data_IF_363848040314
#
_entry.id   IF_363848040314
#
_cell.length_a   1.000
_cell.length_b   1.000
_cell.length_c   1.000
_cell.angle_alpha   90.00
_cell.angle_beta   90.00
_cell.angle_gamma   90.00
#
_symmetry.space_group_name_H-M   'P 1'
#
loop_
_entity.id
_entity.type
_entity.pdbx_description
1 polymer ?
#
# COMPACT_ATOMS: atom_id res chain seq x y z
N UNK A 1 -26.28 41.81 16.48
CA UNK A 1 -26.98 41.84 17.79
C UNK A 1 -27.94 40.57 17.39
N UNK A 2 -27.89 39.60 16.49
CA UNK A 2 -29.71 38.76 16.57
C UNK A 2 -29.14 37.65 17.42
N UNK A 3 -29.82 37.13 18.31
CA UNK A 3 -30.56 36.23 19.55
C UNK A 3 -31.35 35.07 18.70
N UNK A 4 -30.74 34.11 17.96
CA UNK A 4 -30.51 32.82 17.48
C UNK A 4 -31.64 32.09 18.51
N UNK A 5 -32.78 32.21 18.93
CA UNK A 5 -33.77 31.10 19.80
C UNK A 5 -33.28 29.84 19.55
N UNK A 6 -32.49 28.63 20.13
CA UNK A 6 -32.39 27.57 20.03
C UNK A 6 -33.34 26.80 20.04
N UNK A 7 -34.29 26.45 19.84
CA UNK A 7 -35.79 25.22 19.91
C UNK A 7 -34.85 24.02 19.92
N UNK A 8 -34.15 23.58 21.69
CA UNK A 8 -34.17 22.12 21.58
C UNK A 8 -35.57 21.23 21.22
N UNK A 9 -35.28 20.14 20.28
CA UNK A 9 -36.60 19.84 20.15
C UNK A 9 -35.91 18.64 20.37
N UNK A 10 -36.73 18.39 21.95
CA UNK A 10 -36.96 16.97 22.58
C UNK A 10 -37.66 16.55 21.65
N UNK A 11 -36.78 15.00 21.30
CA UNK A 11 -37.44 13.69 20.69
C UNK A 11 -38.43 13.18 21.70
N UNK A 12 -39.78 12.58 21.52
CA UNK A 12 -40.04 11.45 21.84
C UNK A 12 -39.14 10.28 22.23
N UNK A 13 -38.98 10.40 24.00
CA UNK A 13 -38.50 9.31 24.47
C UNK A 13 -39.05 8.05 24.36
N UNK A 14 -39.22 7.06 23.77
CA UNK A 14 -39.75 5.80 23.88
C UNK A 14 -39.20 4.95 24.84
N UNK A 15 -39.77 4.99 26.10
CA UNK A 15 -39.63 4.74 27.01
C UNK A 15 -40.46 3.18 26.22
N UNK A 16 -40.09 2.12 26.12
CA UNK A 16 -40.01 0.48 25.97
C UNK A 16 -39.73 0.28 27.75
N UNK A 17 -40.86 0.06 28.04
CA UNK A 17 -40.33 -0.46 30.08
C UNK A 17 -39.74 -1.44 29.74
N UNK A 18 -38.20 -0.80 30.36
CA UNK A 18 -37.21 -1.29 30.61
C UNK A 18 -36.84 -1.51 31.96
N UNK A 19 -37.27 -3.20 32.38
CA UNK A 19 -36.86 -3.14 34.09
C UNK A 19 -35.38 -3.43 34.16
N UNK A 20 -34.78 -1.64 34.08
CA UNK A 20 -33.24 -2.00 35.25
C UNK A 20 -33.12 -2.70 35.68
N UNK A 21 -33.53 -3.31 37.03
CA UNK A 21 -33.90 -3.83 37.76
C UNK A 21 -33.81 -5.01 37.81
N UNK A 22 -34.33 -5.69 36.79
CA UNK A 22 -34.60 -7.18 35.91
C UNK A 22 -33.35 -7.39 35.93
N UNK A 23 -32.73 -6.40 34.67
CA UNK A 23 -31.63 -6.64 33.90
C UNK A 23 -30.21 -6.17 34.41
N UNK A 24 -30.64 -5.54 35.73
CA UNK A 24 -29.29 -5.67 36.68
C UNK A 24 -29.01 -6.77 37.22
N UNK A 25 -30.10 -7.74 37.83
CA UNK A 25 -30.63 -9.16 38.26
C UNK A 25 -29.83 -10.23 37.18
N UNK A 26 -30.09 -9.80 36.29
CA UNK A 26 -29.34 -11.07 35.09
C UNK A 26 -28.28 -10.76 34.07
N UNK A 27 -27.44 -9.69 34.64
CA UNK A 27 -25.92 -9.77 34.37
C UNK A 27 -25.11 -9.82 35.82
N UNK A 28 -25.59 -10.05 36.86
CA UNK A 28 -25.30 -10.61 37.53
C UNK A 28 -25.16 -11.80 38.10
N UNK A 29 -26.37 -12.43 37.29
CA UNK A 29 -26.51 -13.79 37.54
C UNK A 29 -25.87 -14.61 36.47
N UNK A 30 -25.39 -13.63 35.45
CA UNK A 30 -25.24 -14.74 33.90
C UNK A 30 -23.63 -15.16 34.15
N UNK A 31 -23.58 -15.95 32.92
CA UNK A 31 -22.16 -16.58 33.26
C UNK A 31 -21.62 -15.64 31.72
N UNK A 32 -20.16 -15.96 32.47
CA UNK A 32 -19.45 -15.23 31.41
C UNK A 32 -19.23 -15.18 29.63
N UNK A 33 -19.96 -16.12 29.05
CA UNK A 33 -20.51 -15.78 27.70
C UNK A 33 -21.61 -14.94 27.57
N UNK A 34 -22.55 -14.96 28.71
CA UNK A 34 -23.61 -13.77 28.46
C UNK A 34 -23.58 -12.64 29.12
N UNK A 35 -22.33 -12.63 29.88
CA UNK A 35 -22.27 -11.23 31.07
C UNK A 35 -22.21 -9.68 29.88
N UNK A 36 -21.50 -10.00 29.13
CA UNK A 36 -21.21 -8.67 28.06
C UNK A 36 -22.36 -7.98 27.52
N UNK A 37 -23.21 -8.58 26.55
CA UNK A 37 -24.47 -8.60 25.85
C UNK A 37 -25.38 -8.08 27.18
N UNK A 38 -25.72 -8.66 28.10
CA UNK A 38 -26.95 -8.41 29.17
C UNK A 38 -25.97 -6.82 29.84
N UNK A 39 -24.85 -6.79 29.54
CA UNK A 39 -24.28 -5.61 30.16
C UNK A 39 -24.56 -4.36 29.46
N UNK A 40 -24.77 -4.97 28.08
CA UNK A 40 -24.51 -3.34 26.77
C UNK A 40 -26.23 -3.39 27.16
N UNK A 41 -26.87 -4.07 27.06
CA UNK A 41 -28.59 -4.00 27.40
C UNK A 41 -29.09 -3.16 28.76
N UNK A 42 -28.38 -3.74 29.45
CA UNK A 42 -28.19 -2.90 30.90
C UNK A 42 -28.08 -1.59 31.01
N UNK A 43 -26.94 -0.98 30.17
CA UNK A 43 -26.23 0.36 29.92
C UNK A 43 -27.09 1.13 29.04
N UNK A 44 -27.82 0.95 27.87
CA UNK A 44 -28.61 1.34 27.22
C UNK A 44 -29.80 1.80 27.94
N UNK A 45 -30.39 0.93 29.02
CA UNK A 45 -31.92 1.01 29.71
C UNK A 45 -31.48 2.09 31.08
N UNK A 46 -30.34 1.83 31.59
CA UNK A 46 -29.88 2.78 32.93
C UNK A 46 -28.04 2.90 33.23
N UNK A 47 -27.73 3.94 32.14
CA UNK A 47 -26.17 3.70 32.39
C UNK A 47 -25.76 4.04 34.08
N UNK A 48 -26.91 5.22 34.89
CA UNK A 48 -26.17 5.08 36.35
C UNK A 48 -25.91 3.22 36.72
N UNK A 49 -26.82 2.51 36.24
CA UNK A 49 -26.80 1.11 37.03
C UNK A 49 -26.02 0.49 36.64
N UNK A 50 -25.52 0.58 35.39
CA UNK A 50 -24.61 -0.20 34.56
C UNK A 50 -23.19 0.20 35.11
N UNK A 51 -23.17 1.76 35.32
CA UNK A 51 -21.64 2.58 35.97
C UNK A 51 -21.58 1.61 37.28
N UNK A 52 -22.10 1.60 38.16
CA UNK A 52 -22.41 0.84 39.49
C UNK A 52 -21.92 -0.32 39.67
N UNK A 53 -22.22 -1.72 38.56
CA UNK A 53 -21.80 -2.38 38.94
C UNK A 53 -20.53 -2.91 38.00
N UNK A 54 -20.22 -2.05 36.79
CA UNK A 54 -18.73 -2.34 35.27
C UNK A 54 -17.81 -2.91 36.28
N UNK A 55 -16.73 -2.27 37.86
CA UNK A 55 -15.93 -3.02 38.20
C UNK A 55 -16.34 -4.41 38.34
N UNK A 56 -17.08 -4.64 38.89
CA UNK A 56 -17.80 -6.05 39.30
C UNK A 56 -17.73 -7.38 37.82
N UNK A 57 -18.51 -6.24 37.08
CA UNK A 57 -18.84 -7.54 35.96
C UNK A 57 -18.08 -7.28 35.18
N UNK A 58 -17.02 -6.51 34.26
CA UNK A 58 -16.61 -6.29 32.83
C UNK A 58 -15.07 -7.36 33.34
N UNK A 59 -14.41 -7.61 34.49
CA UNK A 59 -13.84 -9.00 34.65
C UNK A 59 -13.81 -10.07 34.33
N UNK A 60 -15.52 -10.12 34.04
CA UNK A 60 -15.94 -11.48 33.72
C UNK A 60 -16.43 -11.95 32.07
N UNK A 61 -16.38 -10.41 31.08
CA UNK A 61 -16.44 -10.65 29.97
C UNK A 61 -15.04 -11.32 28.87
N UNK A 62 -15.69 -12.41 28.37
CA UNK A 62 -14.75 -13.25 27.33
C UNK A 62 -14.88 -12.95 26.09
N UNK A 63 -13.52 -12.28 25.83
CA UNK A 63 -12.97 -11.31 24.49
C UNK A 63 -13.90 -12.28 23.31
N UNK A 64 -14.32 -11.48 22.36
CA UNK A 64 -14.68 -11.85 21.43
C UNK A 64 -16.08 -10.80 20.57
N UNK A 65 -16.92 -10.77 19.81
CA UNK A 65 -17.57 -9.67 19.01
C UNK A 65 -19.14 -9.72 20.17
N UNK A 66 -19.44 -10.30 21.38
CA UNK A 66 -20.31 -9.87 22.52
C UNK A 66 -19.35 -8.86 23.35
N UNK A 67 -17.63 -9.43 23.35
CA UNK A 67 -17.72 -8.51 24.81
C UNK A 67 -17.32 -7.33 23.91
N UNK A 68 -17.18 -7.37 22.33
CA UNK A 68 -17.05 -5.70 21.77
C UNK A 68 -17.87 -4.57 22.17
N UNK A 69 -19.13 -5.08 22.10
CA UNK A 69 -20.43 -4.78 22.00
C UNK A 69 -20.52 -3.75 23.13
N UNK A 70 -20.15 -4.92 24.52
CA UNK A 70 -19.99 -4.79 26.18
C UNK A 70 -18.97 -3.36 26.58
N UNK A 71 -17.67 -3.58 25.93
CA UNK A 71 -16.93 -2.85 26.06
C UNK A 71 -17.13 -1.35 25.89
N UNK A 72 -17.89 -1.40 24.75
CA UNK A 72 -18.17 0.23 24.22
C UNK A 72 -19.37 0.47 24.97
N UNK A 73 -20.15 -0.29 25.74
CA UNK A 73 -21.18 0.30 26.64
C UNK A 73 -20.79 0.76 28.11
N UNK A 74 -19.74 -0.43 28.33
CA UNK A 74 -18.96 0.00 29.27
C UNK A 74 -18.10 1.77 29.58
N UNK A 75 -17.08 1.83 28.26
CA UNK A 75 -17.14 3.25 27.90
C UNK A 75 -17.89 4.37 27.86
N UNK A 76 -19.45 4.08 27.18
CA UNK A 76 -20.12 4.89 27.38
C UNK A 76 -20.81 5.54 28.81
N UNK A 77 -20.52 4.40 29.57
CA UNK A 77 -21.38 4.90 31.05
C UNK A 77 -19.85 4.95 31.91
N UNK A 78 -18.94 5.53 31.51
CA UNK A 78 -17.70 6.14 32.43
C UNK A 78 -17.30 4.98 33.11
N UNK A 79 -16.99 3.54 32.35
CA UNK A 79 -16.25 2.43 32.80
C UNK A 79 -14.98 2.06 32.08
N UNK A 80 -14.75 3.61 31.58
CA UNK A 80 -13.72 3.48 30.92
C UNK A 80 -12.31 2.43 31.23
N UNK A 81 -11.78 3.50 32.34
CA UNK A 81 -10.72 2.06 33.54
C UNK A 81 -10.94 0.86 33.40
N UNK A 82 -12.26 0.38 34.20
CA UNK A 82 -11.85 -0.71 33.90
C UNK A 82 -11.83 -2.01 32.52
N UNK A 83 -12.37 -1.15 31.37
CA UNK A 83 -12.41 -1.88 30.43
C UNK A 83 -10.49 -1.64 29.89
N UNK A 84 -9.97 -0.70 30.44
CA UNK A 84 -8.37 -0.60 30.07
C UNK A 84 -7.76 -1.85 30.91
N UNK A 85 -8.14 -1.86 32.30
CA UNK A 85 -7.85 -2.84 32.92
C UNK A 85 -8.21 -4.33 31.99
N UNK A 86 -8.81 -4.54 32.13
CA UNK A 86 -9.55 -5.62 31.45
C UNK A 86 -8.94 -6.38 29.88
N UNK A 87 -8.87 -5.11 28.37
CA UNK A 87 -7.97 -5.31 28.01
C UNK A 87 -6.53 -5.69 27.71
N UNK A 88 -6.05 -5.51 29.63
CA UNK A 88 -4.76 -5.41 29.62
C UNK A 88 -3.96 -7.02 29.98
N UNK A 89 -5.49 -7.85 30.50
CA UNK A 89 -5.71 -9.11 30.96
C UNK A 89 -5.80 -9.82 29.98
N UNK A 90 -6.62 -9.64 28.94
CA UNK A 90 -6.83 -10.88 27.95
C UNK A 90 -5.58 -11.06 26.78
N UNK A 91 -5.61 -12.07 25.89
CA UNK A 91 -4.54 -12.55 25.07
C UNK A 91 -4.40 -11.35 24.01
N UNK A 92 -3.29 -10.96 23.61
CA UNK A 92 -2.52 -10.10 22.51
C UNK A 92 -3.03 -9.89 21.55
N UNK A 93 -3.98 -11.00 20.89
CA UNK A 93 -4.65 -11.46 19.30
C UNK A 93 -6.07 -10.56 19.83
N UNK A 94 -6.45 -11.37 20.88
CA UNK A 94 -8.55 -10.61 21.60
C UNK A 94 -8.00 -9.60 21.73
N UNK A 95 -6.63 -8.80 22.15
CA UNK A 95 -6.98 -7.29 22.28
C UNK A 95 -6.73 -6.70 21.44
N UNK A 96 -5.78 -6.80 19.91
CA UNK A 96 -5.38 -6.02 18.86
C UNK A 96 -7.30 -5.97 18.39
N UNK A 97 -7.51 -7.15 18.27
CA UNK A 97 -9.14 -7.29 17.54
C UNK A 97 -10.45 -6.30 18.10
N UNK A 98 -10.15 -6.40 19.25
CA UNK A 98 -11.17 -5.28 20.73
C UNK A 98 -10.64 -3.88 20.05
N UNK A 99 -9.63 -3.46 20.19
CA UNK A 99 -8.92 -2.31 20.04
C UNK A 99 -9.07 -1.44 18.74
N UNK A 100 -9.08 -2.43 17.73
CA UNK A 100 -9.11 -2.16 16.47
C UNK A 100 -10.81 -1.91 16.04
N UNK A 101 -11.69 -2.93 16.53
CA UNK A 101 -13.24 -2.71 16.65
C UNK A 101 -13.73 -1.53 17.22
N UNK A 102 -13.08 -1.16 18.65
CA UNK A 102 -13.02 0.07 19.02
C UNK A 102 -12.83 1.57 18.65
N UNK A 103 -11.99 1.54 17.92
CA UNK A 103 -11.43 2.41 17.24
C UNK A 103 -12.10 2.93 15.51
N UNK A 104 -12.73 1.63 15.32
CA UNK A 104 -13.93 1.82 13.65
C UNK A 104 -15.19 2.34 14.86
N UNK A 105 -15.30 2.54 15.79
CA UNK A 105 -16.76 3.09 16.55
C UNK A 105 -16.28 3.82 16.87
N UNK A 106 -14.98 4.79 16.81
CA UNK A 106 -14.96 6.20 17.39
C UNK A 106 -15.34 7.57 16.59
N UNK A 107 -16.23 7.23 15.36
CA UNK A 107 -17.09 8.15 15.04
C UNK A 107 -18.34 8.32 15.35
N UNK A 108 -18.89 7.24 15.87
CA UNK A 108 -20.32 7.18 16.29
C UNK A 108 -20.41 7.11 18.27
N UNK A 109 -19.24 7.12 18.48
CA UNK A 109 -19.15 6.82 20.03
C UNK A 109 -17.86 7.71 20.20
N UNK A 110 -18.20 9.18 21.16
CA UNK A 110 -17.09 10.27 21.35
C UNK A 110 -16.57 9.84 22.49
N UNK A 111 -17.10 8.98 23.32
CA UNK A 111 -16.38 8.60 24.58
C UNK A 111 -15.55 7.50 24.38
N UNK A 112 -15.39 6.88 23.24
CA UNK A 112 -14.42 6.11 22.91
C UNK A 112 -12.65 7.15 22.08
N UNK A 113 -12.92 8.24 22.08
CA UNK A 113 -11.83 8.66 21.84
C UNK A 113 -11.45 9.36 22.87
N UNK A 114 -12.20 9.81 23.64
CA UNK A 114 -11.84 10.27 25.12
C UNK A 114 -10.98 8.96 25.88
N UNK A 115 -11.52 7.78 25.49
CA UNK A 115 -11.29 6.63 26.31
C UNK A 115 -9.59 6.20 25.75
N UNK A 116 -9.47 6.11 24.58
CA UNK A 116 -8.49 6.18 24.01
C UNK A 116 -6.83 7.57 24.24
N UNK A 117 -7.31 8.65 24.65
CA UNK A 117 -6.42 9.90 25.05
C UNK A 117 -6.36 9.50 26.63
N UNK A 118 -7.41 9.19 26.88
CA UNK A 118 -7.47 8.89 28.74
C UNK A 118 -6.28 7.42 28.74
N UNK A 119 -6.33 6.57 28.21
CA UNK A 119 -5.23 5.43 28.12
C UNK A 119 -4.28 5.74 27.41
N UNK A 120 -3.78 6.94 27.21
CA UNK A 120 -2.29 7.09 25.83
C UNK A 120 -1.75 8.25 27.40
N UNK A 121 -2.80 9.25 28.30
CA UNK A 121 -2.17 9.61 29.21
C UNK A 121 -1.97 9.38 30.90
N UNK A 122 -2.93 7.96 31.05
CA UNK A 122 -2.28 6.95 31.92
C UNK A 122 -0.93 6.27 31.64
N UNK A 123 -0.90 6.02 30.53
CA UNK A 123 0.61 5.24 30.23
C UNK A 123 1.09 5.23 29.12
N UNK A 124 1.42 6.11 28.77
CA UNK A 124 2.23 6.35 27.61
C UNK A 124 3.20 5.23 26.62
N UNK A 125 4.20 4.81 27.88
CA UNK A 125 4.88 3.65 27.10
C UNK A 125 4.29 2.36 27.17
N UNK A 126 3.22 1.92 27.60
CA UNK A 126 2.91 0.68 27.50
C UNK A 126 1.54 1.20 26.41
N UNK A 127 0.80 2.20 26.15
CA UNK A 127 -0.52 2.53 25.25
C UNK A 127 0.50 1.91 23.65
N UNK A 128 1.85 2.47 23.78
CA UNK A 128 2.31 2.22 22.41
C UNK A 128 3.16 1.01 22.57
N UNK A 129 4.03 0.51 23.18
CA UNK A 129 4.19 -0.84 23.60
C UNK A 129 2.87 -1.76 23.26
N UNK A 130 2.00 -1.57 23.78
CA UNK A 130 0.97 -2.77 23.97
C UNK A 130 0.07 -2.61 22.45
N UNK A 131 0.11 -1.23 21.44
CA UNK A 131 -0.30 -1.42 20.15
C UNK A 131 -1.41 -0.60 20.30
N UNK A 132 -1.77 0.40 21.31
CA UNK A 132 -3.26 0.85 21.35
C UNK A 132 -3.58 1.62 20.32
N UNK A 133 -2.18 2.40 19.46
CA UNK A 133 -2.99 3.39 18.36
C UNK A 133 -3.28 2.64 17.58
N UNK A 134 -3.21 1.29 16.67
CA UNK A 134 -3.90 0.60 15.86
C UNK A 134 -5.24 0.69 15.70
N UNK A 135 -6.01 0.79 16.34
CA UNK A 135 -7.03 1.23 16.69
C UNK A 135 -7.57 2.78 16.63
N UNK A 136 -6.99 3.46 16.01
CA UNK A 136 -6.66 5.29 15.64
C UNK A 136 -6.97 5.35 13.86
N UNK A 137 -6.98 4.33 13.23
CA UNK A 137 -7.23 4.36 11.69
C UNK A 137 -8.42 5.43 11.41
N UNK A 138 -9.40 4.85 12.00
CA UNK A 138 -11.16 5.26 11.42
C UNK A 138 -11.18 6.49 12.76
N UNK A 139 -10.79 6.89 13.54
CA UNK A 139 -10.84 7.97 14.64
C UNK A 139 -10.62 9.08 14.31
N UNK A 140 -10.85 9.81 13.00
CA UNK A 140 -10.29 10.65 12.46
C UNK A 140 -11.03 12.31 13.50
N UNK A 141 -10.89 12.66 14.55
CA UNK A 141 -10.56 13.49 15.39
C UNK A 141 -9.57 14.29 15.37
N UNK A 142 -9.85 15.31 15.92
CA UNK A 142 -8.93 16.60 15.95
C UNK A 142 -7.66 16.54 17.09
N UNK A 143 -7.82 15.94 18.49
CA UNK A 143 -7.16 14.61 19.23
C UNK A 143 -6.90 14.29 19.14
N UNK A 144 -7.19 13.14 17.87
CA UNK A 144 -6.37 11.58 18.01
C UNK A 144 -5.46 12.02 16.55
N UNK A 145 -5.67 13.11 15.68
CA UNK A 145 -4.32 13.38 14.56
C UNK A 145 -3.46 14.06 15.63
N UNK A 146 -3.77 14.96 16.80
CA UNK A 146 -2.59 15.68 17.51
C UNK A 146 -2.04 14.70 18.70
N UNK A 147 -2.58 13.87 18.74
CA UNK A 147 -1.71 12.60 19.43
C UNK A 147 -0.89 11.58 18.49
N UNK A 148 -1.41 11.20 17.34
CA UNK A 148 -0.96 10.67 16.31
C UNK A 148 0.62 11.49 15.69
N UNK A 149 0.11 12.89 15.77
CA UNK A 149 1.26 13.62 14.90
C UNK A 149 2.74 13.96 16.41
N UNK A 150 2.21 13.65 17.45
CA UNK A 150 3.00 13.86 18.49
C UNK A 150 3.71 12.74 18.37
N UNK A 151 3.51 11.33 18.77
CA UNK A 151 3.54 10.79 18.90
C UNK A 151 4.97 9.63 17.43
N UNK A 152 4.31 10.24 16.25
CA UNK A 152 5.46 10.37 15.01
C UNK A 152 6.11 11.15 15.63
N UNK A 153 6.28 12.49 15.41
CA UNK A 153 7.43 13.56 15.52
C UNK A 153 8.56 12.71 16.90
N UNK A 154 7.66 12.02 18.25
CA UNK A 154 8.68 11.49 18.81
C UNK A 154 9.34 10.28 18.57
N UNK A 155 8.72 9.74 17.39
CA UNK A 155 9.83 8.58 16.87
C UNK A 155 10.41 8.85 16.02
N UNK A 156 10.90 10.07 15.28
CA UNK A 156 12.10 10.51 13.98
C UNK A 156 12.90 10.14 14.79
N UNK A 157 13.63 9.28 14.05
CA UNK A 157 14.90 8.85 14.61
C UNK A 157 15.39 7.82 15.38
N UNK A 158 13.93 7.27 16.02
CA UNK A 158 13.61 6.43 16.96
C UNK A 158 14.81 4.52 16.43
N UNK A 159 15.14 3.98 17.56
CA UNK A 159 15.68 2.52 16.66
C UNK A 159 14.28 1.45 16.67
N UNK A 160 13.63 1.81 17.04
CA UNK A 160 12.24 0.55 17.08
C UNK A 160 11.46 0.99 15.67
N UNK A 161 11.94 0.61 14.71
CA UNK A 161 11.94 0.90 13.19
C UNK A 161 10.50 0.30 12.90
N UNK A 162 10.00 -0.98 13.89
CA UNK A 162 8.65 -2.04 13.55
C UNK A 162 7.95 -0.46 14.36
N UNK A 163 8.04 -0.31 15.46
CA UNK A 163 7.31 1.05 15.91
C UNK A 163 6.99 2.11 15.17
N UNK A 164 7.68 2.16 14.29
CA UNK A 164 7.79 4.00 13.52
C UNK A 164 7.18 3.26 11.96
N UNK A 165 7.04 2.58 11.82
CA UNK A 165 6.30 1.75 10.47
C UNK A 165 4.77 1.46 10.75
N UNK A 166 4.69 1.33 11.83
CA UNK A 166 3.21 1.10 12.06
C UNK A 166 2.86 2.35 12.49
N UNK A 167 3.28 3.71 13.05
CA UNK A 167 2.52 4.34 13.58
C UNK A 167 2.80 5.22 12.31
N UNK A 168 3.35 5.27 10.99
CA UNK A 168 3.34 6.25 9.65
C UNK A 168 2.15 5.69 8.95
N UNK A 169 2.06 3.95 9.01
CA UNK A 169 0.56 3.95 8.58
C UNK A 169 -0.69 4.73 8.83
N UNK A 170 -0.75 3.93 10.21
CA UNK A 170 -1.77 4.51 11.47
C UNK A 170 -1.97 6.32 11.06
N UNK A 171 -1.37 6.81 10.93
CA UNK A 171 -0.94 8.79 10.96
C UNK A 171 -1.44 8.73 9.63
N UNK A 172 -1.02 7.85 8.54
CA UNK A 172 -1.11 8.11 6.68
C UNK A 172 -2.59 8.10 6.46
N UNK A 173 -3.39 6.50 7.02
CA UNK A 173 -4.96 6.34 7.03
C UNK A 173 -5.76 7.20 7.70
N UNK A 174 -5.37 7.75 9.28
CA UNK A 174 -6.00 8.44 10.00
C UNK A 174 -6.16 10.50 9.36
N UNK A 175 -4.81 11.06 9.06
CA UNK A 175 -5.07 12.27 8.47
C UNK A 175 -5.69 12.31 6.93
N UNK A 176 -5.56 11.26 5.95
CA UNK A 176 -5.76 10.83 4.81
C UNK A 176 -4.78 11.48 3.91
N UNK A 177 -5.81 12.86 2.65
CA UNK A 177 -4.88 13.50 2.21
C UNK A 177 -3.93 15.12 3.15
N UNK A 178 -4.59 14.97 4.66
CA UNK A 178 -3.82 16.22 5.14
C UNK A 178 -2.37 15.66 5.88
N UNK A 179 -2.03 14.09 5.70
CA UNK A 179 -0.95 14.13 6.08
C UNK A 179 0.01 14.14 5.08
N UNK A 180 0.00 14.40 3.64
CA UNK A 180 0.91 14.06 2.80
C UNK A 180 1.93 15.01 3.12
N UNK A 181 2.05 16.67 3.39
CA UNK A 181 2.95 17.72 3.46
C UNK A 181 3.86 16.64 4.15
N UNK A 182 3.41 16.19 5.98
CA UNK A 182 4.36 15.67 6.72
C UNK A 182 4.81 14.14 5.84
N UNK A 183 4.11 13.68 5.56
CA UNK A 183 5.03 12.18 4.92
C UNK A 183 6.11 12.46 3.76
N UNK A 184 5.85 13.80 2.94
CA UNK A 184 6.74 14.39 2.14
C UNK A 184 8.11 15.00 2.73
N UNK A 185 7.58 15.47 4.06
CA UNK A 185 9.13 15.83 4.95
C UNK A 185 10.12 15.01 5.53
N UNK A 186 8.96 13.87 5.72
CA UNK A 186 9.54 12.74 6.46
C UNK A 186 10.02 11.73 4.93
N UNK A 187 9.99 11.53 4.18
CA UNK A 187 10.83 11.01 2.77
C UNK A 187 11.95 11.99 2.73
N UNK A 188 11.68 12.92 2.45
CA UNK A 188 12.99 13.54 2.36
C UNK A 188 14.24 13.79 3.55
N UNK A 189 13.60 13.46 4.80
CA UNK A 189 14.60 13.19 6.02
C UNK A 189 14.85 12.42 6.79
N UNK A 190 14.12 11.07 6.67
CA UNK A 190 14.07 9.59 7.90
C UNK A 190 15.80 9.33 6.91
N UNK A 191 16.30 8.52 7.34
CA UNK A 191 17.32 7.21 6.68
C UNK A 191 16.59 6.51 5.46
N UNK A 192 17.42 6.73 4.85
CA UNK A 192 17.35 5.85 3.30
C UNK A 192 16.78 4.65 3.22
N UNK A 193 16.86 3.61 4.30
CA UNK A 193 16.29 2.36 5.01
C UNK A 193 15.26 2.65 5.36
N UNK A 194 14.43 3.74 5.35
CA UNK A 194 13.20 4.23 5.79
C UNK A 194 12.37 4.65 4.61
N UNK A 195 12.94 5.34 4.13
CA UNK A 195 12.23 5.69 2.69
C UNK A 195 11.15 4.98 2.01
N UNK A 196 11.32 3.52 1.76
CA UNK A 196 10.63 3.07 0.94
C UNK A 196 9.15 2.77 1.94
N UNK A 197 9.29 2.88 3.01
CA UNK A 197 8.07 2.62 3.88
C UNK A 197 7.32 4.01 3.81
N UNK A 198 8.15 5.28 3.60
CA UNK A 198 7.58 6.62 3.39
C UNK A 198 6.52 6.73 2.23
N UNK A 199 6.99 6.15 1.08
CA UNK A 199 6.21 5.59 -0.37
C UNK A 199 5.24 5.31 -0.18
N UNK A 200 5.37 3.56 0.38
CA UNK A 200 3.48 3.02 0.98
C UNK A 200 2.83 3.66 1.26
N UNK A 201 3.73 4.95 2.48
CA UNK A 201 2.30 5.48 3.40
C UNK A 201 1.52 6.26 2.21
N UNK A 202 2.27 6.82 1.21
CA UNK A 202 1.28 7.60 0.11
C UNK A 202 0.02 7.02 -0.18
N UNK A 203 -0.05 5.44 -0.35
CA UNK A 203 -1.13 4.84 -1.08
C UNK A 203 -2.37 4.42 0.54
N UNK A 204 -1.46 4.55 1.81
CA UNK A 204 -2.16 4.72 2.80
C UNK A 204 -3.16 5.52 3.33
N UNK A 205 -2.53 6.79 3.12
CA UNK A 205 -2.94 8.61 3.11
C UNK A 205 -4.44 8.65 1.75
N UNK A 206 -3.99 7.73 1.00
CA UNK A 206 -5.47 7.63 -0.04
C UNK A 206 -6.80 6.50 0.44
N UNK A 207 -6.44 5.73 1.60
CA UNK A 207 -7.20 4.43 1.75
C UNK A 207 -7.18 3.22 0.53
N UNK A 208 -5.93 3.10 0.01
CA UNK A 208 -5.90 2.20 -0.93
C UNK A 208 -5.77 0.94 -0.16
N UNK A 209 -6.75 -0.19 -0.46
CA UNK A 209 -6.97 -1.42 -0.13
C UNK A 209 -7.81 -2.06 1.39
N UNK A 210 -8.73 -0.58 1.37
CA UNK A 210 -9.47 -0.58 2.49
C UNK A 210 -11.08 -1.44 2.01
N UNK A 211 -11.80 -1.44 2.61
CA UNK A 211 -13.22 -2.23 2.34
C UNK A 211 -14.04 -1.41 1.53
N UNK A 212 -14.18 0.00 1.86
CA UNK A 212 -14.79 0.99 1.03
C UNK A 212 -14.39 1.86 0.15
N UNK A 213 -13.12 1.49 -0.77
CA UNK A 213 -12.50 1.50 -1.88
C UNK A 213 -11.10 2.80 -1.54
N UNK A 214 -10.46 3.34 -1.93
CA UNK A 214 -10.00 4.18 -2.28
C UNK A 214 -10.37 5.51 -2.28
N UNK A 215 -9.96 6.91 -2.08
CA UNK A 215 -10.41 8.03 -1.75
C UNK A 215 -9.82 9.14 -2.92
N UNK A 216 -10.38 8.98 -4.30
CA UNK A 216 -10.21 9.65 -5.11
C UNK A 216 -9.04 11.28 -5.03
N UNK A 217 -10.12 11.80 -4.22
CA UNK A 217 -9.49 13.20 -4.40
C UNK A 217 -7.95 12.55 -3.19
N UNK A 218 -7.93 11.95 -2.66
CA UNK A 218 -6.71 12.05 -1.63
C UNK A 218 -5.64 11.25 -2.49
N UNK A 219 -6.05 10.37 -3.61
CA UNK A 219 -5.08 9.29 -4.44
C UNK A 219 -4.37 10.56 -5.21
N UNK A 220 -4.92 11.52 -5.87
CA UNK A 220 -4.58 12.48 -6.30
C UNK A 220 -3.82 13.41 -5.91
N UNK A 221 -3.81 13.87 -4.88
CA UNK A 221 -3.23 14.51 -4.08
C UNK A 221 -2.01 14.04 -3.49
N UNK A 222 -1.87 12.42 -3.55
CA UNK A 222 -0.68 11.38 -3.05
C UNK A 222 0.20 11.78 -4.12
N UNK A 223 -0.16 11.60 -5.27
CA UNK A 223 0.69 11.55 -6.97
C UNK A 223 1.18 12.28 -7.02
N UNK A 224 0.35 13.77 -7.02
CA UNK A 224 1.57 14.73 -6.94
C UNK A 224 2.29 14.95 -5.77
N UNK A 225 2.32 14.65 -4.65
CA UNK A 225 3.20 14.47 -3.21
C UNK A 225 4.13 13.63 -3.59
N UNK A 226 4.04 12.68 -3.97
CA UNK A 226 4.92 11.61 -4.21
C UNK A 226 5.75 12.02 -5.39
N UNK A 227 5.50 12.54 -6.68
CA UNK A 227 6.16 13.26 -8.07
C UNK A 227 6.73 14.23 -7.32
N UNK A 228 6.54 15.08 -6.81
CA UNK A 228 7.67 16.30 -6.08
C UNK A 228 8.31 15.85 -5.45
N UNK A 229 8.01 14.72 -4.35
CA UNK A 229 9.01 14.08 -3.41
C UNK A 229 10.06 13.04 -3.92
N UNK A 230 9.79 12.73 -5.47
CA UNK A 230 10.33 11.51 -5.76
C UNK A 230 11.65 11.33 -6.16
N UNK A 231 12.59 12.46 -5.71
CA UNK A 231 14.22 12.47 -5.96
C UNK A 231 14.54 11.82 -4.52
N UNK A 232 13.78 12.08 -3.72
CA UNK A 232 14.05 11.68 -2.38
C UNK A 232 14.17 10.16 -2.28
N UNK A 233 13.33 9.33 -3.34
CA UNK A 233 13.29 8.25 -3.31
C UNK A 233 14.64 7.49 -3.75
N UNK A 234 15.15 6.68 -2.85
CA UNK A 234 16.44 5.54 -3.41
C UNK A 234 16.38 4.71 -4.36
N UNK A 235 17.15 4.44 -5.27
CA UNK A 235 17.03 3.32 -6.73
C UNK A 235 16.30 2.40 -5.71
N UNK A 236 16.49 1.67 -4.88
CA UNK A 236 15.83 0.29 -4.34
C UNK A 236 14.61 0.73 -3.88
N UNK A 237 14.16 1.52 -3.80
CA UNK A 237 12.90 1.67 -3.61
C UNK A 237 12.07 2.73 -4.90
N UNK A 238 12.65 2.44 -5.58
CA UNK A 238 11.93 3.11 -6.72
C UNK A 238 10.63 2.18 -7.54
N UNK A 239 10.86 0.17 -7.61
CA UNK A 239 10.11 -0.57 -7.89
C UNK A 239 8.75 -0.37 -6.98
N UNK A 240 8.83 0.20 -5.46
CA UNK A 240 7.79 0.63 -5.08
C UNK A 240 7.25 1.71 -4.93
N UNK A 241 7.70 3.06 -5.80
CA UNK A 241 7.27 3.91 -5.89
C UNK A 241 6.55 3.54 -7.21
N UNK A 242 6.91 2.75 -8.49
CA UNK A 242 5.84 2.58 -9.28
C UNK A 242 4.85 1.81 -9.07
N UNK A 243 4.74 0.84 -7.95
CA UNK A 243 3.82 -0.28 -7.52
C UNK A 243 2.55 0.89 -6.40
N UNK A 244 3.24 1.70 -6.04
CA UNK A 244 2.39 2.74 -5.10
C UNK A 244 1.37 3.49 -6.25
N UNK A 245 2.41 4.15 -7.16
CA UNK A 245 1.81 5.23 -8.04
C UNK A 245 0.88 4.55 -9.03
N UNK A 246 1.11 2.88 -9.56
CA UNK A 246 -0.19 2.13 -10.30
C UNK A 246 -1.87 1.79 -8.97
N UNK A 247 -1.18 1.94 -7.91
CA UNK A 247 -2.23 1.37 -6.73
C UNK A 247 -3.11 2.59 -6.74
N UNK A 248 -2.53 4.10 -6.58
CA UNK A 248 -3.21 4.94 -6.29
C UNK A 248 -3.82 5.23 -8.10
N UNK A 249 -3.81 4.40 -9.38
CA UNK A 249 -4.40 4.41 -10.39
C UNK A 249 -3.59 5.36 -11.22
N UNK A 250 -2.47 5.89 -11.63
CA UNK A 250 -1.67 6.89 -12.00
C UNK A 250 -0.46 5.78 -12.96
N UNK A 251 -1.15 5.25 -13.65
CA UNK A 251 -0.35 4.32 -14.73
C UNK A 251 0.74 5.01 -15.59
N UNK A 252 0.79 6.37 -15.85
CA UNK A 252 1.05 7.40 -16.40
C UNK A 252 2.63 7.68 -15.66
N UNK A 253 2.34 7.61 -14.57
CA UNK A 253 2.88 8.61 -13.49
C UNK A 253 4.40 7.20 -13.05
N UNK A 254 3.51 5.45 -12.87
CA UNK A 254 4.44 5.21 -12.40
C UNK A 254 5.01 4.69 -13.58
N UNK A 255 5.10 4.51 -14.65
CA UNK A 255 6.20 4.10 -15.58
C UNK A 255 7.18 5.21 -16.02
N UNK A 256 6.36 6.49 -15.97
CA UNK A 256 7.45 7.62 -15.87
C UNK A 256 8.69 7.52 -14.59
N UNK A 257 8.11 6.65 -13.74
CA UNK A 257 9.32 6.76 -12.03
C UNK A 257 10.29 5.83 -12.48
N UNK A 258 10.29 5.38 -13.52
CA UNK A 258 11.72 4.52 -13.94
C UNK A 258 12.80 5.83 -13.98
N UNK A 259 13.24 7.01 -14.22
CA UNK A 259 14.00 7.73 -14.44
C UNK A 259 14.41 7.85 -13.14
N UNK A 260 14.39 7.75 -11.89
CA UNK A 260 14.57 7.75 -10.61
C UNK A 260 15.34 6.53 -10.17
N UNK A 261 15.09 5.56 -11.33
CA UNK A 261 15.68 4.25 -10.93
C UNK A 261 17.49 4.10 -11.03
N UNK A 262 17.68 4.57 -12.80
CA UNK A 262 19.14 4.68 -12.94
C UNK A 262 19.36 6.28 -13.52
N UNK A 263 19.62 6.96 -12.46
CA UNK A 263 19.35 8.79 -12.81
C UNK A 263 21.07 8.76 -13.64
N UNK A 264 21.86 8.21 -13.13
CA UNK A 264 23.53 8.02 -13.71
C UNK A 264 23.48 7.69 -15.00
N UNK A 265 22.32 6.58 -15.68
CA UNK A 265 22.49 6.00 -16.79
C UNK A 265 21.32 7.10 -17.71
N UNK A 266 20.81 7.89 -17.44
CA UNK A 266 20.28 9.02 -18.37
C UNK A 266 20.57 10.17 -19.08
N UNK A 267 20.58 9.76 -20.11
CA UNK A 267 21.67 11.08 -20.86
C UNK A 267 20.70 11.95 -21.98
N UNK A 268 20.90 13.03 -22.03
CA UNK A 268 19.81 13.82 -23.01
C UNK A 268 18.75 13.95 -22.54
N UNK A 269 17.97 13.04 -21.45
CA UNK A 269 16.70 12.99 -21.04
C UNK A 269 16.14 11.53 -21.53
N UNK A 270 17.41 10.77 -22.38
CA UNK A 270 17.01 9.26 -22.73
C UNK A 270 17.94 8.05 -22.07
N UNK A 271 17.49 7.34 -21.79
CA UNK A 271 17.80 5.59 -21.68
C UNK A 271 17.88 4.94 -22.71
N UNK A 272 19.26 4.49 -23.04
CA UNK A 272 19.93 3.54 -24.13
C UNK A 272 19.63 2.32 -23.34
N UNK A 273 18.92 1.45 -24.78
CA UNK A 273 18.62 -0.04 -24.02
C UNK A 273 18.86 -1.12 -24.97
N UNK A 274 19.37 -2.46 -25.24
CA UNK A 274 19.60 -3.58 -25.75
C UNK A 274 18.30 -4.24 -26.14
N UNK A 275 17.74 -4.43 -27.44
CA UNK A 275 17.05 -5.27 -27.39
C UNK A 275 17.36 -6.44 -28.26
N UNK A 276 17.08 -7.31 -28.31
CA UNK A 276 16.91 -8.59 -29.27
C UNK A 276 15.52 -9.77 -29.44
N UNK A 277 15.30 -9.62 -30.77
CA UNK A 277 13.83 -10.19 -30.88
C UNK A 277 14.11 -11.49 -31.64
N UNK A 278 13.45 -12.54 -31.18
CA UNK A 278 13.87 -14.49 -31.30
C UNK A 278 12.98 -14.28 -32.73
N UNK A 279 12.76 -14.32 -33.70
CA UNK A 279 12.28 -14.71 -34.97
C UNK A 279 12.65 -16.38 -35.14
N UNK A 280 11.32 -17.21 -34.63
CA UNK A 280 11.33 -18.64 -34.97
C UNK A 280 9.86 -18.76 -36.11
N UNK A 281 10.48 -20.01 -36.81
CA UNK A 281 9.57 -20.70 -37.79
C UNK A 281 9.56 -21.85 -37.94
N UNK A 282 8.44 -22.51 -38.61
CA UNK A 282 8.29 -23.74 -38.88
C UNK A 282 7.75 -23.95 -40.58
N UNK A 283 8.76 -24.56 -41.56
CA UNK A 283 8.25 -24.87 -42.45
C UNK A 283 7.29 -26.17 -42.46
N UNK A 284 6.35 -25.60 -43.73
CA UNK A 284 5.74 -26.98 -44.27
C UNK A 284 6.65 -28.66 -44.03
N UNK A 285 7.71 -28.64 -44.18
CA UNK A 285 8.50 -30.02 -44.48
C UNK A 285 9.14 -29.97 -43.45
N UNK A 286 8.13 -29.39 -42.22
CA UNK A 286 9.19 -29.67 -40.79
C UNK A 286 9.89 -29.25 -40.45
N UNK A 287 11.35 -28.03 -40.96
CA UNK A 287 12.14 -27.86 -40.60
C UNK A 287 11.85 -26.38 -39.96
N UNK A 288 12.78 -26.13 -39.29
CA UNK A 288 12.23 -24.94 -38.08
C UNK A 288 13.89 -24.12 -37.98
N UNK A 289 13.68 -23.24 -38.64
CA UNK A 289 14.73 -21.73 -38.41
C UNK A 289 14.29 -20.64 -37.63
N UNK A 290 15.30 -19.62 -37.74
CA UNK A 290 15.27 -18.82 -36.79
C UNK A 290 16.79 -18.02 -36.80
N UNK A 291 15.82 -16.28 -36.65
CA UNK A 291 16.58 -15.23 -36.61
C UNK A 291 16.70 -14.55 -35.19
N UNK A 292 17.89 -13.98 -35.13
CA UNK A 292 17.88 -13.06 -34.05
C UNK A 292 18.60 -11.61 -34.63
N UNK A 293 17.40 -10.78 -34.35
CA UNK A 293 17.85 -9.62 -34.83
C UNK A 293 18.21 -9.02 -33.56
N UNK A 294 18.80 -7.90 -32.89
CA UNK A 294 19.28 -7.02 -31.92
C UNK A 294 19.57 -5.37 -32.93
N UNK A 295 19.51 -4.44 -31.31
CA UNK A 295 19.47 -2.95 -31.28
C UNK A 295 19.60 -2.35 -30.69
N UNK A 296 19.69 -1.26 -30.51
CA UNK A 296 19.62 -0.15 -29.56
C UNK A 296 18.27 0.84 -29.64
N UNK A 297 17.78 0.53 -28.62
CA UNK A 297 16.28 1.67 -28.47
C UNK A 297 16.47 2.42 -27.27
N UNK A 298 16.76 4.10 -27.90
CA UNK A 298 16.57 5.05 -27.41
C UNK A 298 14.92 5.51 -26.79
N UNK A 299 15.18 5.46 -25.37
CA UNK A 299 13.79 5.75 -24.58
C UNK A 299 13.68 7.01 -24.13
N UNK A 300 12.79 8.07 -23.95
CA UNK A 300 12.70 9.09 -23.30
C UNK A 300 12.39 9.01 -21.46
N UNK A 301 13.16 8.14 -20.66
CA UNK A 301 12.41 7.55 -19.79
C UNK A 301 11.30 7.69 -19.06
N UNK A 302 10.35 7.27 -20.24
CA UNK A 302 8.48 7.09 -20.01
C UNK A 302 8.33 5.59 -19.39
N UNK A 303 9.15 4.78 -19.69
CA UNK A 303 8.84 3.63 -19.59
C UNK A 303 9.55 2.59 -19.19
N UNK A 304 9.29 1.38 -18.12
CA UNK A 304 10.29 0.43 -17.66
C UNK A 304 10.34 -0.82 -18.67
N UNK A 305 11.46 -1.03 -18.89
CA UNK A 305 11.86 -2.45 -19.95
C UNK A 305 11.29 -3.60 -20.05
N UNK A 306 9.87 -3.73 -18.60
CA UNK A 306 8.79 -4.78 -18.97
C UNK A 306 8.06 -4.44 -19.71
N UNK A 307 7.56 -3.01 -20.04
CA UNK A 307 6.48 -2.24 -20.79
C UNK A 307 6.80 -1.91 -22.28
N UNK A 308 8.47 -1.78 -22.54
CA UNK A 308 9.06 -1.80 -23.40
C UNK A 308 9.19 -2.76 -24.66
N UNK A 309 9.50 -4.18 -23.80
CA UNK A 309 9.46 -5.12 -24.72
C UNK A 309 8.40 -5.83 -25.19
N UNK A 310 6.96 -5.69 -24.42
CA UNK A 310 6.14 -5.66 -25.18
C UNK A 310 5.67 -4.31 -26.42
N UNK A 311 6.39 -3.11 -26.15
CA UNK A 311 6.09 -1.72 -27.44
C UNK A 311 6.90 -2.57 -28.47
N UNK A 312 7.97 -3.14 -28.13
CA UNK A 312 8.97 -3.43 -29.17
C UNK A 312 8.58 -4.81 -29.95
N UNK A 313 7.66 -5.31 -29.51
CA UNK A 313 6.91 -6.45 -30.32
C UNK A 313 5.72 -6.43 -30.69
N UNK A 314 5.11 -5.04 -30.25
CA UNK A 314 3.56 -4.63 -31.07
C UNK A 314 4.44 -3.34 -32.68
N UNK A 315 5.15 -2.96 -32.38
CA UNK A 315 6.21 -2.41 -33.76
C UNK A 315 7.10 -3.01 -34.79
N UNK A 316 7.13 -4.30 -34.17
CA UNK A 316 7.74 -4.98 -34.75
C UNK A 316 7.02 -6.14 -35.58
N UNK A 317 5.90 -6.50 -35.20
CA UNK A 317 5.08 -7.09 -35.63
C UNK A 317 4.00 -6.62 -36.50
N UNK A 318 4.05 -4.88 -37.10
CA UNK A 318 3.13 -4.22 -37.72
C UNK A 318 4.39 -3.71 -38.92
N UNK A 319 5.03 -2.69 -39.05
CA UNK A 319 5.42 -2.59 -39.87
C UNK A 319 6.70 -2.75 -40.64
N UNK A 320 7.75 -3.92 -39.96
CA UNK A 320 8.99 -3.95 -39.73
C UNK A 320 9.10 -5.78 -40.74
N UNK A 321 7.57 -6.16 -41.36
CA UNK A 321 8.24 -7.24 -42.38
C UNK A 321 9.23 -8.30 -41.66
N UNK A 322 9.06 -8.44 -40.11
CA UNK A 322 9.81 -9.80 -39.45
C UNK A 322 8.61 -10.64 -40.11
N UNK A 323 9.10 -11.88 -40.63
CA UNK A 323 8.38 -12.75 -41.78
C UNK A 323 9.09 -12.95 -43.40
N UNK A 324 10.09 -11.89 -44.00
CA UNK A 324 10.93 -12.80 -44.50
C UNK A 324 10.66 -14.10 -44.60
N UNK A 325 11.30 -15.16 -43.53
CA UNK A 325 10.92 -16.42 -42.62
C UNK A 325 9.44 -17.12 -43.68
N UNK A 326 8.78 -16.23 -43.03
CA UNK A 326 6.92 -16.99 -43.57
C UNK A 326 6.54 -16.72 -45.04
N UNK A 327 7.43 -15.67 -45.75
CA UNK A 327 7.69 -15.56 -46.84
C UNK A 327 8.20 -17.09 -47.67
N UNK A 328 9.09 -16.89 -47.03
CA UNK A 328 9.66 -18.40 -47.86
C UNK A 328 9.72 -19.70 -46.93
N UNK A 329 8.31 -19.56 -46.17
CA UNK A 329 8.14 -21.00 -45.22
C UNK A 329 6.49 -21.04 -45.23
N UNK A 330 5.45 -21.07 -45.66
CA UNK A 330 4.10 -21.54 -45.65
C UNK A 330 3.87 -21.90 -44.57
N UNK A 331 4.51 -21.28 -42.96
CA UNK A 331 3.84 -21.81 -41.81
C UNK A 331 4.00 -20.77 -40.71
N UNK A 332 4.41 -21.34 -39.59
CA UNK A 332 4.07 -20.27 -37.97
C UNK A 332 4.77 -19.62 -37.74
N UNK A 333 5.26 -18.47 -37.91
CA UNK A 333 6.14 -17.88 -36.88
C UNK A 333 5.81 -17.33 -35.93
N UNK A 334 7.05 -17.75 -34.40
CA UNK A 334 6.45 -16.94 -33.66
C UNK A 334 7.53 -16.05 -32.94
N UNK A 335 7.00 -14.79 -32.67
CA UNK A 335 8.41 -13.73 -32.47
C UNK A 335 8.55 -13.24 -30.54
N UNK A 336 9.71 -13.38 -30.09
CA UNK A 336 10.01 -12.92 -28.81
C UNK A 336 10.97 -11.69 -28.42
N UNK A 337 10.41 -10.61 -27.60
CA UNK A 337 11.57 -9.78 -27.66
C UNK A 337 11.88 -10.14 -26.28
N UNK A 338 13.28 -9.91 -26.06
CA UNK A 338 14.02 -9.97 -25.18
C UNK A 338 14.64 -8.37 -24.88
N UNK A 339 14.81 -7.51 -23.41
CA UNK A 339 15.69 -6.44 -23.49
C UNK A 339 16.65 -6.71 -22.36
N UNK A 340 17.89 -5.99 -22.46
CA UNK A 340 18.27 -5.72 -20.97
C UNK A 340 17.72 -5.36 -19.86
N UNK A 341 17.83 -5.78 -19.16
CA UNK A 341 17.28 -5.26 -17.48
C UNK A 341 17.48 -3.93 -17.14
N UNK A 342 18.74 -3.39 -17.55
CA UNK A 342 18.94 -2.20 -17.24
C UNK A 342 19.67 -1.58 -18.10
N UNK A 343 19.95 -0.01 -18.70
CA UNK A 343 20.18 0.99 -19.13
C UNK A 343 21.31 0.48 -19.58
N UNK A 344 21.90 1.02 -21.13
CA UNK A 344 23.54 1.13 -20.87
C UNK A 344 24.01 2.30 -20.15
N UNK A 345 25.13 2.18 -19.57
CA UNK A 345 25.78 2.81 -19.00
C UNK A 345 25.76 4.35 -20.37
N UNK A 346 25.68 5.68 -19.41
CA UNK A 346 25.56 6.99 -19.91
C UNK A 346 26.64 7.31 -21.30
N UNK A 347 27.91 6.76 -20.82
CA UNK A 347 29.18 7.51 -21.71
C UNK A 347 29.60 6.11 -22.15
N UNK A 348 29.65 6.04 -23.64
CA UNK A 348 29.76 5.44 -24.75
C UNK A 348 31.46 5.38 -24.82
N UNK A 349 31.74 4.84 -23.90
CA UNK A 349 33.59 4.60 -23.48
C UNK A 349 33.83 3.22 -24.17
N UNK A 350 34.83 2.79 -24.75
CA UNK A 350 35.04 1.39 -25.15
C UNK A 350 34.47 0.18 -23.78
N UNK A 351 34.29 0.37 -22.93
CA UNK A 351 34.01 -0.58 -21.74
C UNK A 351 32.05 -0.78 -21.57
N UNK A 352 31.66 0.19 -22.48
CA UNK A 352 29.83 0.35 -22.31
C UNK A 352 29.55 -0.58 -24.06
N UNK A 353 30.54 -0.33 -24.94
CA UNK A 353 30.66 -0.92 -25.60
C UNK A 353 30.73 -2.69 -25.99
N UNK A 354 31.75 -2.69 -24.71
CA UNK A 354 32.09 -4.19 -24.68
C UNK A 354 30.95 -5.01 -23.57
N UNK A 355 30.10 -4.21 -22.74
CA UNK A 355 29.07 -4.79 -22.25
C UNK A 355 27.87 -5.35 -23.02
N UNK A 356 27.89 -4.22 -24.19
CA UNK A 356 26.64 -4.54 -24.86
C UNK A 356 27.01 -5.41 -25.98
N UNK A 357 28.10 -6.03 -26.46
CA UNK A 357 28.94 -7.28 -26.81
C UNK A 357 28.49 -8.27 -26.45
N UNK A 358 28.75 -7.76 -24.88
CA UNK A 358 29.04 -9.83 -24.32
C UNK A 358 27.28 -9.65 -24.03
N UNK A 359 26.48 -8.82 -24.10
CA UNK A 359 24.92 -9.32 -23.52
C UNK A 359 24.52 -9.62 -24.90
N UNK A 360 24.84 -8.66 -25.86
CA UNK A 360 24.66 -9.84 -27.47
C UNK A 360 24.84 -11.17 -27.25
N UNK A 361 26.10 -11.40 -27.40
CA UNK A 361 26.89 -12.65 -27.53
C UNK A 361 26.23 -13.63 -26.40
N UNK A 362 25.73 -13.19 -24.96
CA UNK A 362 25.21 -14.28 -24.40
C UNK A 362 23.65 -13.95 -24.76
N UNK A 363 22.51 -13.40 -24.98
CA UNK A 363 21.53 -13.41 -26.30
C UNK A 363 21.25 -14.89 -26.92
N UNK A 364 22.74 -14.76 -27.71
CA UNK A 364 22.54 -15.48 -29.07
C UNK A 364 23.37 -16.88 -28.58
N UNK A 365 23.93 -16.94 -27.70
CA UNK A 365 24.03 -18.49 -27.20
C UNK A 365 23.13 -18.73 -26.33
N UNK A 366 21.78 -17.99 -25.57
CA UNK A 366 20.74 -18.93 -25.28
C UNK A 366 19.93 -18.78 -26.39
N UNK A 367 19.42 -18.01 -27.68
CA UNK A 367 19.20 -18.41 -28.83
C UNK A 367 19.45 -19.51 -29.81
N UNK A 368 21.00 -19.85 -29.24
CA UNK A 368 21.57 -21.26 -30.03
C UNK A 368 21.19 -22.27 -29.02
N UNK A 369 21.17 -22.23 -27.96
CA UNK A 369 20.81 -23.48 -26.89
C UNK A 369 19.28 -23.74 -26.84
N UNK A 370 18.03 -22.72 -27.14
CA UNK A 370 16.85 -23.11 -27.63
C UNK A 370 16.50 -23.83 -28.43
N UNK A 371 17.63 -23.51 -29.56
CA UNK A 371 17.71 -23.96 -31.05
C UNK A 371 18.14 -25.42 -31.25
N UNK A 372 19.09 -25.47 -30.58
CA UNK A 372 20.00 -26.23 -30.85
C UNK A 372 18.75 -28.39 -30.19
N UNK A 373 18.37 -27.67 -29.42
CA UNK A 373 16.92 -28.66 -28.98
C UNK A 373 15.99 -28.73 -30.43
N UNK A 374 15.97 -28.25 -31.22
CA UNK A 374 14.90 -27.88 -32.25
C UNK A 374 16.19 -28.54 -33.47
N UNK A 375 15.91 -29.63 -34.08
CA UNK A 375 16.86 -30.88 -34.52
C UNK A 375 17.44 -30.22 -35.75
N UNK A 376 17.47 -29.16 -36.23
CA UNK A 376 17.81 -28.87 -37.74
C UNK A 376 17.65 -26.76 -37.98
N UNK A 377 18.28 -26.03 -37.44
CA UNK A 377 18.54 -24.71 -38.07
C UNK A 377 19.73 -24.41 -39.22
N UNK A 378 19.66 -23.89 -39.91
CA UNK A 378 20.47 -23.89 -41.29
C UNK A 378 21.19 -22.52 -41.13
N UNK A 379 20.47 -21.47 -40.84
CA UNK A 379 20.93 -20.16 -41.26
C UNK A 379 20.23 -19.40 -39.90
N UNK A 380 21.19 -18.49 -39.15
CA UNK A 380 21.11 -16.95 -38.48
C UNK A 380 21.60 -15.89 -39.14
N UNK A 381 20.35 -15.10 -39.17
CA UNK A 381 20.98 -13.56 -39.88
C UNK A 381 20.38 -12.75 -38.92
N UNK A 382 21.67 -11.83 -39.10
CA UNK A 382 21.70 -11.09 -37.72
C UNK A 382 21.56 -9.41 -38.52
N UNK A 383 20.79 -8.50 -37.73
CA UNK A 383 20.12 -7.27 -38.67
C UNK A 383 19.94 -6.64 -37.35
N UNK A 384 20.91 -5.55 -37.63
CA UNK A 384 20.95 -3.97 -36.38
C UNK A 384 19.99 -3.52 -36.43
N UNK A 385 18.90 -2.88 -35.18
CA UNK A 385 17.61 -2.35 -35.37
C UNK A 385 17.88 -1.28 -35.11
N UNK A 386 17.52 0.07 -35.23
CA UNK A 386 17.95 1.52 -34.97
C UNK A 386 16.33 1.92 -34.76
N UNK A 387 16.08 1.46 -33.41
CA UNK A 387 14.52 1.92 -32.87
C UNK A 387 14.72 3.19 -32.35
N UNK A 388 14.58 4.24 -33.17
CA UNK A 388 14.30 5.86 -33.01
C UNK A 388 12.91 5.97 -32.99
N UNK A 389 12.32 5.88 -31.53
CA UNK A 389 10.49 6.93 -31.47
C UNK A 389 10.57 7.94 -32.32
N UNK A 390 10.34 7.63 -33.49
CA UNK A 390 9.53 9.01 -34.53
C UNK A 390 8.22 8.58 -33.75
N UNK A 391 8.21 9.92 -32.31
CA UNK A 391 6.59 9.89 -31.93
C UNK A 391 5.74 10.06 -32.79
N UNK A 392 4.61 9.62 -33.26
CA UNK A 392 3.28 11.08 -33.25
C UNK A 392 2.94 12.03 -32.01
#
# INVERSE_FOLDING_TARGET
MTISSLLWLAGPAIAEDCDARALKGEVVAATPAHTAPRFAALAACDAEAAAKIAETVIPRFLAGPDANEGVAAAIRVGAGEQVRLWLQGIQMGERATTIEWLGNQCKDTPEVESFFVSAQEADPESFFKQRWYRGLSDCRTESIQALLSDALQAQRGDTDRTRFRALVGIYARNLGADALPTLSELLASVPEAERRLMVEAFADAADVGNEEGMDEDAAVAAVAALLESAEHVPPEAVDTLRNTLRSLGDEVAAEGSVRYRWPDRLQDGHYRYLAAVHELWTCKNGKEHGALHHGELLEPAQRWPDTLSQTILEHLTGPWQLGRAAEKCKGTASLQAVMIDEPLEADADADADADADDWIDAERQAFLQKTSEIKKIEEIEEAVLTLSEQAP
#
